data_IF_901424736268
#
_entry.id   IF_901424736268
#
_cell.length_a   1.000
_cell.length_b   1.000
_cell.length_c   1.000
_cell.angle_alpha   90.00
_cell.angle_beta   90.00
_cell.angle_gamma   90.00
#
_symmetry.space_group_name_H-M   'P 1'
#
loop_
_entity.id
_entity.type
_entity.pdbx_description
1 polymer ?
#
# COMPACT_ATOMS: atom_id res chain seq x y z
N UNK A 1 17.15 -29.11 15.23
CA UNK A 1 16.24 -27.81 15.21
C UNK A 1 17.24 -27.10 15.51
N UNK A 2 17.69 -25.82 14.66
CA UNK A 2 18.35 -24.80 15.23
C UNK A 2 17.34 -23.67 16.00
N UNK A 3 17.40 -23.60 17.57
CA UNK A 3 16.47 -22.85 17.70
C UNK A 3 15.95 -20.93 17.15
N UNK A 4 14.43 -21.30 17.23
CA UNK A 4 13.84 -20.16 16.87
C UNK A 4 14.70 -18.78 17.73
N UNK A 5 15.58 -18.36 16.97
CA UNK A 5 16.05 -17.14 17.80
C UNK A 5 15.81 -15.94 17.21
N UNK A 6 14.71 -15.18 17.75
CA UNK A 6 14.76 -13.64 17.13
C UNK A 6 14.81 -12.69 17.60
N UNK A 7 15.70 -12.80 18.64
CA UNK A 7 16.63 -11.82 19.25
C UNK A 7 17.21 -10.64 17.93
N UNK A 8 16.58 -9.57 18.22
CA UNK A 8 17.03 -8.45 17.15
C UNK A 8 18.14 -7.52 17.58
N UNK A 9 18.64 -8.32 18.74
CA UNK A 9 20.09 -6.93 19.35
C UNK A 9 21.23 -6.71 18.03
N UNK A 10 21.91 -7.49 17.71
CA UNK A 10 22.94 -7.28 16.28
C UNK A 10 22.09 -7.25 14.70
N UNK A 11 21.03 -8.45 14.39
CA UNK A 11 20.78 -8.29 13.02
C UNK A 11 19.91 -7.15 12.58
N UNK A 12 19.43 -7.13 13.01
CA UNK A 12 18.19 -5.13 12.78
C UNK A 12 19.28 -4.25 12.85
N UNK A 13 20.37 -3.69 13.87
CA UNK A 13 21.17 -2.89 13.56
C UNK A 13 22.50 -2.80 12.45
N UNK A 14 22.87 -3.89 12.37
CA UNK A 14 23.52 -4.17 11.33
C UNK A 14 23.24 -4.13 10.08
N UNK A 15 21.66 -4.63 9.88
CA UNK A 15 20.90 -4.38 8.56
C UNK A 15 20.79 -2.69 8.67
N UNK A 16 20.05 -2.41 9.52
CA UNK A 16 19.94 -0.95 9.19
C UNK A 16 21.11 0.27 8.95
N UNK A 17 22.34 -0.23 9.90
CA UNK A 17 23.35 0.68 9.58
C UNK A 17 24.33 0.67 8.24
N UNK A 18 24.22 -1.21 8.01
CA UNK A 18 24.95 -1.11 6.69
C UNK A 18 23.85 -0.66 5.28
N UNK A 19 22.85 -0.38 5.77
CA UNK A 19 21.48 -0.11 4.61
C UNK A 19 21.66 1.17 4.33
N UNK A 20 21.89 2.28 5.33
CA UNK A 20 21.87 3.38 5.64
C UNK A 20 22.91 4.14 5.19
N UNK A 21 24.34 3.38 5.54
CA UNK A 21 25.49 3.53 4.99
C UNK A 21 25.56 3.78 3.85
N UNK A 22 25.18 2.64 3.82
CA UNK A 22 25.19 2.21 1.63
C UNK A 22 24.36 3.42 0.40
N UNK A 23 22.92 3.54 1.43
CA UNK A 23 22.26 5.10 0.66
C UNK A 23 23.04 6.53 0.83
N UNK A 24 23.79 6.33 1.94
CA UNK A 24 24.75 7.82 1.80
C UNK A 24 25.86 7.37 1.02
N UNK A 25 26.49 6.57 0.63
CA UNK A 25 27.46 6.83 -0.42
C UNK A 25 26.30 6.78 -1.69
N UNK A 26 25.62 6.02 -2.19
CA UNK A 26 25.24 5.94 -3.60
C UNK A 26 24.84 7.33 -3.74
N UNK A 27 23.99 8.06 -2.78
CA UNK A 27 23.77 9.45 -2.77
C UNK A 27 24.54 10.57 -2.74
N UNK A 28 25.86 10.21 -2.00
CA UNK A 28 27.00 11.14 -2.42
C UNK A 28 27.46 10.95 -3.71
N UNK A 29 27.46 9.88 -4.57
CA UNK A 29 27.62 8.87 -5.78
C UNK A 29 26.95 9.67 -6.99
N UNK A 30 25.47 9.40 -6.91
CA UNK A 30 24.79 9.45 -7.78
C UNK A 30 23.79 11.06 -7.89
N UNK A 31 23.55 11.55 -7.09
CA UNK A 31 22.16 12.25 -6.91
C UNK A 31 22.46 13.35 -6.64
N UNK A 32 21.70 14.47 -7.15
CA UNK A 32 21.90 15.53 -7.10
C UNK A 32 20.39 16.44 -7.46
N UNK A 33 20.48 17.41 -6.61
CA UNK A 33 19.29 18.40 -7.15
C UNK A 33 18.86 18.70 -8.40
N UNK A 34 18.22 18.61 -9.71
CA UNK A 34 17.18 19.05 -10.59
C UNK A 34 17.46 20.34 -10.68
N UNK A 35 17.26 21.38 -11.76
CA UNK A 35 17.37 22.50 -12.16
C UNK A 35 16.26 23.38 -11.31
N UNK A 36 15.11 23.03 -11.11
CA UNK A 36 13.99 23.59 -10.15
C UNK A 36 14.53 23.43 -8.50
N UNK A 37 15.41 22.52 -8.36
CA UNK A 37 15.81 22.67 -6.98
C UNK A 37 17.34 23.46 -6.21
N UNK A 38 17.66 23.82 -7.68
CA UNK A 38 19.22 23.99 -7.54
C UNK A 38 19.44 26.03 -7.80
N UNK A 39 20.26 26.66 -6.86
CA UNK A 39 20.41 28.04 -7.26
C UNK A 39 20.55 28.60 -8.52
N UNK A 40 20.55 28.08 -9.34
CA UNK A 40 20.61 28.60 -10.94
C UNK A 40 19.44 28.53 -11.61
N UNK A 41 17.96 28.31 -10.84
CA UNK A 41 16.93 28.42 -11.50
C UNK A 41 16.98 29.84 -11.56
N UNK A 42 17.40 31.09 -10.75
CA UNK A 42 16.81 32.22 -11.86
C UNK A 42 17.26 32.49 -12.91
N UNK A 43 18.65 31.60 -13.48
CA UNK A 43 19.48 31.84 -15.01
C UNK A 43 18.50 31.05 -15.59
N UNK A 44 18.27 30.05 -15.40
CA UNK A 44 16.94 28.67 -16.27
C UNK A 44 15.30 30.02 -16.48
N UNK A 45 15.11 30.71 -15.44
CA UNK A 45 14.02 30.78 -15.78
C UNK A 45 14.01 32.42 -16.67
N UNK A 46 15.24 33.33 -16.95
CA UNK A 46 15.75 33.73 -17.73
C UNK A 46 15.79 33.21 -19.26
N UNK A 47 16.08 31.93 -19.18
CA UNK A 47 16.79 31.38 -20.16
C UNK A 47 15.50 30.71 -21.03
N UNK A 48 14.91 30.29 -20.70
CA UNK A 48 13.39 29.56 -20.72
C UNK A 48 12.03 30.23 -20.73
N UNK A 49 12.47 31.70 -20.90
CA UNK A 49 11.30 32.58 -20.61
C UNK A 49 10.34 32.48 -19.73
N UNK A 50 10.59 31.81 -18.41
CA UNK A 50 9.84 31.69 -17.41
C UNK A 50 10.02 32.84 -16.65
N UNK A 51 8.72 33.27 -16.26
CA UNK A 51 7.41 34.95 -15.86
C UNK A 51 8.15 34.67 -14.59
N UNK A 52 7.62 33.34 -14.09
CA UNK A 52 7.35 33.45 -12.08
C UNK A 52 7.94 32.01 -11.61
N UNK A 53 8.10 32.86 -10.51
CA UNK A 53 8.28 31.04 -9.32
C UNK A 53 7.52 30.34 -9.65
N UNK A 54 6.14 30.75 -9.36
CA UNK A 54 4.84 29.46 -9.65
C UNK A 54 5.05 28.62 -10.38
N UNK A 55 5.61 29.01 -11.80
CA UNK A 55 5.95 28.06 -12.65
C UNK A 55 7.10 26.76 -12.14
N UNK A 56 7.49 26.43 -11.19
CA UNK A 56 8.13 25.81 -10.37
C UNK A 56 7.87 24.55 -10.01
N UNK A 57 7.74 23.28 -10.84
CA UNK A 57 6.70 22.16 -10.79
C UNK A 57 6.68 21.47 -8.91
N UNK A 58 7.69 22.44 -7.88
CA UNK A 58 7.15 22.44 -6.82
C UNK A 58 6.13 22.61 -6.36
N UNK A 59 5.50 23.78 -6.83
CA UNK A 59 4.37 24.69 -5.89
C UNK A 59 3.01 24.33 -6.66
N UNK A 60 3.45 23.44 -7.98
CA UNK A 60 1.88 22.50 -8.27
C UNK A 60 1.78 21.16 -7.71
N UNK A 61 2.85 20.40 -7.70
CA UNK A 61 3.28 19.26 -7.01
C UNK A 61 3.32 18.72 -5.61
N UNK A 62 3.91 19.58 -4.79
CA UNK A 62 4.32 19.30 -3.51
C UNK A 62 2.92 19.38 -2.46
N UNK A 63 1.79 19.68 -2.66
CA UNK A 63 0.56 19.24 -1.97
C UNK A 63 0.41 17.65 -2.48
N UNK A 64 0.08 17.31 -3.76
CA UNK A 64 0.04 16.11 -4.25
C UNK A 64 1.15 14.79 -3.43
N UNK A 65 2.31 15.35 -3.55
CA UNK A 65 3.52 14.65 -2.74
C UNK A 65 2.99 14.91 -1.01
N UNK A 66 2.53 15.40 -0.31
CA UNK A 66 2.26 15.74 0.84
C UNK A 66 0.76 14.71 0.68
N UNK A 67 0.05 14.79 0.15
CA UNK A 67 -1.44 13.84 0.20
C UNK A 67 -0.72 12.35 -0.18
N UNK A 68 0.17 12.13 -0.91
CA UNK A 68 0.57 10.48 -1.07
C UNK A 68 1.38 10.24 0.28
N UNK A 69 2.11 11.09 0.33
CA UNK A 69 3.46 11.05 1.72
C UNK A 69 2.20 10.64 2.93
N UNK A 70 1.42 11.26 3.31
CA UNK A 70 0.23 10.23 4.23
C UNK A 70 -0.29 9.66 4.32
N UNK A 71 -0.80 8.88 2.68
CA UNK A 71 -1.03 7.89 2.09
C UNK A 71 -0.07 6.37 3.42
N UNK A 72 1.07 6.63 2.68
CA UNK A 72 2.17 5.78 2.72
C UNK A 72 2.65 5.66 4.44
N UNK A 73 2.19 6.83 5.08
CA UNK A 73 3.11 6.75 6.26
C UNK A 73 1.81 6.48 7.64
N UNK A 74 0.99 7.13 7.12
CA UNK A 74 -0.29 7.61 7.77
C UNK A 74 -1.52 6.26 7.33
N UNK A 75 -1.72 6.43 5.90
CA UNK A 75 -2.99 5.20 5.53
C UNK A 75 -3.01 4.25 5.98
N UNK A 76 -1.71 3.62 5.33
CA UNK A 76 -0.88 2.25 5.18
C UNK A 76 -0.72 1.51 6.63
N UNK A 77 0.03 2.86 7.45
CA UNK A 77 0.79 2.17 9.04
C UNK A 77 -0.34 2.29 9.84
N UNK A 78 -1.82 3.12 9.81
CA UNK A 78 -2.63 2.74 10.89
C UNK A 78 -3.56 1.47 10.54
N UNK A 79 -4.17 1.92 9.05
CA UNK A 79 -4.39 0.60 8.40
C UNK A 79 -4.52 -0.65 9.04
N UNK A 80 -3.45 -1.14 8.81
CA UNK A 80 -2.81 -2.49 9.08
C UNK A 80 -3.05 -2.63 10.69
N UNK A 81 -2.96 -1.43 11.78
CA UNK A 81 -3.02 -1.56 13.25
C UNK A 81 -3.94 -2.05 13.45
N UNK A 82 -5.34 -2.87 12.90
CA UNK A 82 -6.49 -3.42 12.94
C UNK A 82 -5.97 -4.93 13.94
N UNK A 83 -4.83 -5.36 13.79
CA UNK A 83 -4.31 -6.38 14.66
C UNK A 83 -4.00 -6.22 16.16
N UNK A 84 -4.92 -6.97 16.87
CA UNK A 84 -5.07 -6.43 18.86
C UNK A 84 -3.86 -6.49 19.23
N UNK A 85 -2.83 -7.12 18.77
CA UNK A 85 -1.55 -7.29 19.58
C UNK A 85 -0.60 -7.03 18.32
N UNK A 86 -0.86 -6.44 17.35
CA UNK A 86 0.80 -6.20 16.64
C UNK A 86 0.28 -4.51 16.15
N UNK A 87 0.24 -4.01 16.99
CA UNK A 87 -0.49 -2.22 16.75
C UNK A 87 1.34 -1.70 16.28
N UNK A 88 2.35 -1.73 17.34
CA UNK A 88 3.45 -0.94 17.13
C UNK A 88 4.11 -1.97 16.06
N UNK A 89 3.78 -2.90 15.58
CA UNK A 89 4.83 -3.84 14.72
C UNK A 89 3.98 -3.03 13.42
N UNK A 90 3.14 -3.35 13.07
CA UNK A 90 2.09 -2.50 11.97
C UNK A 90 2.30 -1.06 11.49
N UNK A 91 2.51 -0.27 12.95
CA UNK A 91 2.65 1.41 12.12
C UNK A 91 4.50 1.64 11.93
N UNK A 92 5.17 0.97 12.99
CA UNK A 92 6.76 0.84 13.15
C UNK A 92 7.31 0.42 12.40
N UNK A 93 6.96 -0.94 11.70
CA UNK A 93 7.76 -1.44 10.45
C UNK A 93 7.29 -1.01 9.61
N UNK A 94 6.13 -0.60 8.96
CA UNK A 94 5.79 0.50 7.76
C UNK A 94 6.25 1.71 7.48
N UNK A 95 6.52 2.37 8.91
CA UNK A 95 7.49 3.38 9.13
C UNK A 95 8.94 3.03 8.95
N UNK A 96 9.60 1.86 9.39
CA UNK A 96 10.83 1.65 9.28
C UNK A 96 11.24 1.03 7.63
N UNK A 97 10.22 0.41 6.63
CA UNK A 97 10.41 0.16 5.49
C UNK A 97 10.13 1.48 4.49
N UNK A 98 9.19 2.28 4.80
CA UNK A 98 8.91 3.34 4.18
C UNK A 98 10.48 3.92 4.28
N UNK A 99 10.65 4.50 5.32
CA UNK A 99 12.00 5.23 5.26
C UNK A 99 12.92 4.85 4.58
N UNK A 100 13.31 3.59 4.37
CA UNK A 100 14.53 2.69 3.69
C UNK A 100 14.31 2.90 2.42
N UNK A 101 12.73 2.57 1.70
CA UNK A 101 12.01 2.08 0.97
C UNK A 101 12.60 3.36 -0.18
N UNK A 102 12.27 4.50 0.24
CA UNK A 102 11.98 5.69 -0.31
C UNK A 102 13.16 6.79 -1.06
N UNK A 103 14.44 6.18 0.09
CA UNK A 103 15.50 6.48 -0.26
C UNK A 103 15.93 5.47 -1.51
N UNK A 104 16.05 4.44 -1.18
CA UNK A 104 15.90 3.15 -2.25
C UNK A 104 15.28 3.29 -3.91
N UNK A 105 14.39 4.09 -4.26
CA UNK A 105 13.36 3.80 -4.74
C UNK A 105 13.80 5.23 -5.49
N UNK A 106 14.13 6.18 -4.92
CA UNK A 106 15.04 7.29 -5.34
C UNK A 106 16.49 7.24 -6.39
N UNK A 107 17.06 6.06 -5.87
CA UNK A 107 17.83 5.23 -6.86
C UNK A 107 17.45 4.67 -7.58
N UNK A 108 16.67 3.20 -7.57
CA UNK A 108 16.03 2.61 -8.12
C UNK A 108 15.40 3.50 -9.73
N UNK A 109 14.63 3.94 -9.56
CA UNK A 109 14.10 4.74 -10.59
C UNK A 109 14.49 5.88 -11.02
N UNK A 110 15.77 6.33 -10.22
CA UNK A 110 15.85 7.50 -11.04
C UNK A 110 17.43 7.33 -11.75
N UNK A 111 17.97 6.16 -11.96
CA UNK A 111 19.04 5.43 -13.07
C UNK A 111 18.21 5.02 -13.92
N UNK A 112 16.80 4.94 -14.17
CA UNK A 112 16.08 4.47 -15.22
C UNK A 112 14.98 5.34 -15.88
N UNK A 113 14.76 6.72 -15.04
CA UNK A 113 14.13 8.04 -15.72
C UNK A 113 14.71 9.58 -15.50
N UNK A 114 15.93 9.47 -14.64
CA UNK A 114 16.17 10.71 -14.81
C UNK A 114 17.83 10.96 -14.28
N UNK A 115 18.43 9.73 -14.78
CA UNK A 115 20.04 9.91 -14.90
C UNK A 115 20.56 9.90 -16.02
N UNK A 116 21.14 11.44 -15.71
CA UNK A 116 21.98 12.35 -17.08
C UNK A 116 23.46 12.24 -16.51
N UNK A 117 24.24 12.39 -17.35
CA UNK A 117 25.76 12.90 -17.28
C UNK A 117 26.47 11.84 -16.30
N UNK A 118 25.98 10.63 -15.76
CA UNK A 118 26.22 9.67 -13.99
C UNK A 118 25.78 10.36 -13.64
N UNK A 119 24.71 11.01 -13.40
CA UNK A 119 23.84 12.08 -11.96
C UNK A 119 22.33 11.34 -12.43
N UNK A 120 22.19 11.07 -11.22
CA UNK A 120 20.63 11.04 -10.77
C UNK A 120 19.82 12.31 -10.54
N UNK A 121 19.27 13.11 -10.93
CA UNK A 121 18.60 14.45 -10.91
C UNK A 121 17.20 14.43 -10.05
N UNK A 122 17.05 14.96 -9.00
CA UNK A 122 16.11 14.82 -8.22
C UNK A 122 15.10 15.88 -7.87
N UNK A 123 14.06 15.65 -7.96
CA UNK A 123 12.90 17.12 -8.03
C UNK A 123 11.93 16.45 -7.01
N UNK A 124 10.81 17.12 -6.99
CA UNK A 124 9.38 16.79 -6.17
C UNK A 124 8.91 15.44 -6.63
N UNK A 125 8.53 15.58 -7.97
CA UNK A 125 8.12 14.85 -9.00
C UNK A 125 8.65 13.03 -8.91
N UNK A 126 10.36 13.29 -8.73
CA UNK A 126 10.69 11.79 -7.77
C UNK A 126 10.26 11.48 -6.44
N UNK A 127 10.16 12.02 -5.84
CA UNK A 127 9.32 11.94 -4.31
C UNK A 127 8.31 11.47 -4.65
N UNK A 128 7.50 11.82 -5.64
CA UNK A 128 5.62 10.99 -5.31
C UNK A 128 6.08 9.77 -6.16
N UNK A 129 6.99 9.80 -7.08
CA UNK A 129 7.28 8.50 -7.84
C UNK A 129 7.72 7.51 -6.64
N UNK A 130 8.88 8.05 -6.18
CA UNK A 130 9.50 7.02 -4.92
C UNK A 130 8.58 6.34 -3.98
N UNK A 131 7.27 7.64 -3.32
CA UNK A 131 6.28 6.83 -2.58
C UNK A 131 5.36 6.28 -3.30
N UNK A 132 4.71 6.34 -4.67
CA UNK A 132 4.46 5.31 -4.74
C UNK A 132 4.34 3.70 -5.62
N UNK A 133 6.34 3.61 -5.63
CA UNK A 133 6.82 2.87 -5.48
C UNK A 133 6.57 1.80 -4.12
N UNK A 134 7.25 2.43 -2.81
CA UNK A 134 7.15 2.27 -1.51
C UNK A 134 5.60 1.73 -1.23
N UNK A 135 4.85 2.28 -1.61
CA UNK A 135 3.20 2.03 -2.05
C UNK A 135 2.93 0.65 -1.94
N UNK A 136 3.73 0.02 -3.25
CA UNK A 136 3.55 -1.43 -3.70
C UNK A 136 4.03 -2.14 -2.42
N UNK A 137 5.35 -1.75 -1.83
CA UNK A 137 5.84 -2.62 -0.67
C UNK A 137 4.82 -2.84 0.83
N UNK A 138 4.43 -1.70 1.06
CA UNK A 138 3.19 -1.36 1.95
C UNK A 138 1.94 -2.17 1.80
N UNK A 139 1.55 -2.39 0.06
CA UNK A 139 0.69 -3.49 -0.12
C UNK A 139 1.36 -4.95 0.47
N UNK A 140 2.33 -4.89 -0.05
CA UNK A 140 2.81 -6.21 0.06
C UNK A 140 3.25 -6.71 1.16
N UNK A 141 3.68 -6.26 2.88
CA UNK A 141 3.54 -5.85 3.79
C UNK A 141 2.28 -6.30 4.51
N UNK A 142 1.26 -6.04 3.96
CA UNK A 142 -0.15 -6.42 4.36
C UNK A 142 -0.14 -7.88 4.28
N UNK A 143 0.25 -8.28 3.28
CA UNK A 143 0.16 -10.17 3.14
C UNK A 143 0.87 -10.63 4.06
N UNK A 144 1.50 -10.42 4.26
CA UNK A 144 2.88 -11.02 5.60
C UNK A 144 3.10 -10.74 7.25
N UNK A 145 2.44 -9.42 7.36
CA UNK A 145 2.04 -9.03 8.42
C UNK A 145 1.63 -9.39 9.82
N UNK A 146 2.22 -9.59 10.70
CA UNK A 146 2.65 -9.96 11.93
C UNK A 146 3.05 -11.56 12.03
N UNK A 147 3.98 -12.01 10.72
CA UNK A 147 4.54 -13.54 10.18
C UNK A 147 5.83 -13.24 10.28
N UNK A 148 6.20 -12.13 9.94
CA UNK A 148 7.76 -11.38 9.60
C UNK A 148 8.48 -10.86 10.36
N UNK A 149 9.96 -10.53 10.70
CA UNK A 149 10.56 -10.39 10.90
C UNK A 149 10.62 -8.85 10.56
N UNK A 150 11.34 -7.55 11.35
CA UNK A 150 11.29 -6.67 10.87
C UNK A 150 12.63 -6.53 9.86
N UNK A 151 13.68 -7.52 10.17
CA UNK A 151 14.89 -7.97 9.14
C UNK A 151 14.65 -8.25 7.56
N UNK A 152 13.51 -9.09 7.65
CA UNK A 152 12.58 -9.71 6.54
C UNK A 152 12.03 -8.65 6.10
N UNK A 153 11.40 -7.62 6.16
CA UNK A 153 10.54 -6.33 5.69
C UNK A 153 11.36 -5.52 4.95
N UNK A 154 13.05 -5.52 5.64
CA UNK A 154 14.12 -4.55 5.59
C UNK A 154 14.28 -5.26 4.38
N UNK A 155 14.32 -6.44 4.09
CA UNK A 155 15.12 -7.12 2.41
C UNK A 155 14.48 -7.49 1.73
N UNK A 156 12.88 -7.79 2.13
CA UNK A 156 11.79 -7.78 0.86
C UNK A 156 11.86 -6.35 0.55
N UNK A 157 11.74 -5.05 0.82
CA UNK A 157 11.47 -3.66 0.89
C UNK A 157 12.89 -3.30 -0.64
N UNK A 158 13.89 -3.80 0.00
CA UNK A 158 15.14 -3.93 -1.10
C UNK A 158 14.96 -4.71 -2.36
N UNK A 159 14.82 -6.26 -2.39
CA UNK A 159 14.56 -6.54 -3.25
C UNK A 159 13.01 -6.09 -4.39
N UNK A 160 12.08 -5.91 -3.56
CA UNK A 160 10.61 -5.51 -4.23
C UNK A 160 10.72 -3.99 -4.56
N UNK A 161 11.30 -2.99 -4.20
CA UNK A 161 11.93 -1.63 -4.98
C UNK A 161 12.30 -1.78 -6.33
N UNK A 162 13.74 -3.04 -6.06
CA UNK A 162 14.25 -2.74 -7.68
C UNK A 162 13.23 -3.49 -8.43
N UNK A 163 12.51 -4.45 -8.11
CA UNK A 163 11.76 -5.67 -8.85
C UNK A 163 10.32 -4.53 -9.44
N UNK A 164 9.82 -3.18 -8.67
CA UNK A 164 8.83 -2.46 -9.28
C UNK A 164 9.79 -1.54 -9.97
N UNK A 165 10.80 -1.10 -9.93
CA UNK A 165 11.45 0.38 -10.72
C UNK A 165 11.64 -0.48 -12.22
N UNK A 166 11.82 -1.53 -12.24
CA UNK A 166 11.94 -2.52 -13.63
C UNK A 166 10.79 -3.02 -13.89
N UNK A 167 9.82 -3.20 -13.25
CA UNK A 167 8.20 -3.44 -14.11
C UNK A 167 7.95 -1.94 -14.54
N UNK A 168 8.00 -1.10 -13.42
CA UNK A 168 7.45 0.31 -14.07
C UNK A 168 8.37 0.77 -15.35
N UNK A 169 9.66 0.69 -15.41
CA UNK A 169 10.10 0.99 -16.52
C UNK A 169 9.90 0.26 -17.87
N UNK A 170 10.07 -0.98 -17.53
CA UNK A 170 9.30 -1.98 -18.90
C UNK A 170 7.89 -1.48 -19.38
N UNK A 171 7.09 -1.30 -18.20
CA UNK A 171 5.42 -0.95 -18.33
C UNK A 171 5.47 0.78 -19.06
N UNK A 172 6.03 1.73 -18.91
CA UNK A 172 5.88 3.24 -18.72
C UNK A 172 6.89 3.54 -19.89
N UNK A 173 8.01 3.27 -20.12
CA UNK A 173 9.10 3.16 -21.01
C UNK A 173 9.17 2.28 -22.48
N UNK A 174 9.21 1.30 -22.26
CA UNK A 174 9.53 -0.06 -23.24
C UNK A 174 7.76 -0.09 -23.96
N UNK A 175 6.72 -0.66 -22.65
CA UNK A 175 5.28 -1.08 -23.75
C UNK A 175 4.48 0.57 -23.76
N UNK A 176 4.91 1.25 -23.77
CA UNK A 176 4.32 2.65 -23.51
C UNK A 176 2.79 2.62 -22.91
N UNK A 177 2.79 2.45 -21.65
CA UNK A 177 1.31 1.94 -21.08
C UNK A 177 1.18 3.16 -20.07
N UNK A 178 -0.78 3.18 -20.08
CA UNK A 178 -0.66 4.23 -19.16
C UNK A 178 -1.29 4.09 -17.79
N UNK A 179 -0.98 4.45 -16.65
CA UNK A 179 -1.00 3.99 -15.24
C UNK A 179 -0.87 4.57 -14.70
N UNK A 180 -0.93 6.00 -14.39
CA UNK A 180 -1.19 6.84 -13.35
C UNK A 180 -1.33 7.17 -11.92
N UNK A 181 -2.64 6.23 -11.51
CA UNK A 181 -2.55 5.61 -10.65
C UNK A 181 -2.30 4.33 -10.22
N UNK A 182 -1.72 3.84 -10.75
CA UNK A 182 -0.72 2.53 -10.55
C UNK A 182 -1.81 1.27 -10.28
N UNK A 183 -2.53 1.11 -10.99
CA UNK A 183 -3.67 -0.45 -11.01
C UNK A 183 -2.72 -1.77 -11.07
N UNK A 184 -1.42 -1.22 -12.15
CA UNK A 184 -1.25 -2.15 -12.88
C UNK A 184 0.31 -1.99 -11.76
N UNK A 185 1.30 -1.38 -11.60
CA UNK A 185 2.28 -1.03 -11.45
C UNK A 185 2.80 -1.14 -9.89
N UNK A 186 1.14 -0.96 -9.25
CA UNK A 186 1.63 -0.61 -7.48
C UNK A 186 0.31 -1.77 -7.48
N UNK A 187 -0.75 -1.67 -7.35
CA UNK A 187 -1.68 -2.37 -6.88
C UNK A 187 -2.06 -3.97 -7.28
N UNK A 188 -1.24 -3.98 -8.61
CA UNK A 188 -1.78 -5.55 -9.03
C UNK A 188 0.00 -5.90 -8.63
N UNK A 189 1.19 -5.60 -9.13
CA UNK A 189 2.16 -5.78 -9.11
C UNK A 189 2.58 -6.20 -7.14
N UNK A 190 2.20 -5.39 -6.26
CA UNK A 190 2.15 -5.25 -4.74
C UNK A 190 1.60 -6.20 -4.01
N UNK A 191 0.27 -6.66 -4.57
CA UNK A 191 -0.41 -7.38 -4.46
C UNK A 191 0.23 -8.88 -4.42
N UNK A 192 0.38 -8.90 -6.21
CA UNK A 192 0.24 -10.52 -6.40
C UNK A 192 2.34 -10.93 -5.96
N UNK A 193 3.04 -9.92 -5.95
CA UNK A 193 4.22 -9.91 -5.05
C UNK A 193 3.66 -10.68 -3.60
N UNK A 194 3.41 -9.80 -2.68
CA UNK A 194 3.08 -9.96 -1.26
C UNK A 194 2.77 -10.94 -1.30
N UNK A 195 1.02 -11.84 -2.22
CA UNK A 195 0.63 -12.84 -1.89
C UNK A 195 1.40 -13.96 -2.37
N UNK A 196 2.99 -14.02 -3.51
CA UNK A 196 3.13 -15.14 -2.90
C UNK A 196 3.96 -15.40 -2.45
N UNK A 197 4.81 -14.16 -1.93
CA UNK A 197 5.61 -13.85 -0.45
C UNK A 197 5.52 -14.97 0.63
N UNK A 198 3.86 -14.30 0.98
CA UNK A 198 2.86 -14.82 1.91
C UNK A 198 2.71 -16.35 1.73
N UNK A 199 2.67 -16.88 0.62
CA UNK A 199 2.36 -18.40 0.13
C UNK A 199 3.87 -19.53 0.31
N UNK A 200 4.71 -18.73 0.17
CA UNK A 200 5.94 -19.20 0.16
C UNK A 200 6.34 -19.71 1.83
N UNK A 201 6.07 -18.29 2.34
CA UNK A 201 6.28 -18.37 3.70
C UNK A 201 5.24 -18.95 4.38
N UNK A 202 4.42 -19.58 4.08
CA UNK A 202 3.39 -20.11 4.75
C UNK A 202 3.65 -20.92 5.60
N UNK A 203 2.92 -20.63 6.76
CA UNK A 203 2.91 -21.14 7.87
C UNK A 203 1.82 -22.40 8.97
N UNK A 204 2.41 -23.53 8.60
CA UNK A 204 1.64 -24.77 8.60
C UNK A 204 0.83 -24.95 10.24
N UNK A 205 1.32 -24.64 11.58
CA UNK A 205 1.11 -24.76 12.62
C UNK A 205 0.54 -23.54 12.86
N UNK A 206 0.41 -22.52 12.30
CA UNK A 206 -0.60 -21.08 12.57
C UNK A 206 -1.77 -21.76 12.65
N UNK A 207 -2.46 -21.74 13.52
CA UNK A 207 -3.88 -21.88 13.27
C UNK A 207 -4.49 -20.87 12.29
N UNK A 208 -5.71 -21.84 11.76
CA UNK A 208 -6.47 -20.90 10.75
C UNK A 208 -7.38 -20.02 11.91
N UNK A 209 -7.37 -20.10 12.92
CA UNK A 209 -8.65 -19.25 14.08
C UNK A 209 -7.42 -18.95 15.26
N UNK A 210 -6.30 -18.25 14.71
CA UNK A 210 -5.37 -17.37 15.59
C UNK A 210 -5.76 -16.46 16.75
N UNK A 211 -6.09 -16.72 17.97
CA UNK A 211 -6.80 -16.03 19.20
C UNK A 211 -6.16 -14.16 18.70
N UNK A 212 -5.05 -14.11 17.93
CA UNK A 212 -3.61 -12.88 18.04
C UNK A 212 -4.41 -12.12 16.47
N UNK A 213 -4.94 -13.18 15.78
CA UNK A 213 -5.14 -12.25 14.26
C UNK A 213 -6.77 -11.97 14.08
N UNK A 214 -6.45 -11.18 14.97
CA UNK A 214 -7.91 -10.15 15.06
C UNK A 214 -8.23 -8.63 15.27
N UNK A 215 -8.95 -7.91 15.87
CA UNK A 215 -9.17 -7.05 15.93
C UNK A 215 -9.67 -6.79 17.36
N UNK A 216 -10.20 -5.60 18.00
CA UNK A 216 -10.67 -5.25 19.14
C UNK A 216 -11.10 -3.92 18.45
N UNK A 217 -12.49 -3.51 19.65
CA UNK A 217 -13.04 -2.75 18.85
C UNK A 217 -11.98 -1.41 18.97
N UNK A 218 -11.14 -0.94 19.79
CA UNK A 218 -10.22 0.15 20.00
C UNK A 218 -9.17 -0.07 18.73
N UNK A 219 -8.52 -1.59 18.19
CA UNK A 219 -7.91 -1.24 17.29
C UNK A 219 -8.56 -1.10 15.40
N UNK A 220 -9.51 -1.44 15.79
CA UNK A 220 -10.79 -1.16 14.53
C UNK A 220 -10.85 0.37 14.09
N UNK A 221 -11.04 1.38 15.20
CA UNK A 221 -11.06 2.65 15.26
C UNK A 221 -9.56 3.32 14.77
N UNK A 222 -8.39 2.76 15.54
CA UNK A 222 -7.30 3.14 14.59
C UNK A 222 -7.27 2.80 13.46
N UNK A 223 -7.43 1.70 12.76
CA UNK A 223 -7.34 1.03 11.38
C UNK A 223 -8.61 2.09 10.17
N UNK A 224 -9.53 2.62 11.31
CA UNK A 224 -10.24 3.16 10.80
C UNK A 224 -9.53 4.76 10.07
N UNK A 225 -8.70 4.87 10.68
CA UNK A 225 -8.00 6.37 10.95
C UNK A 225 -6.86 6.19 9.16
N UNK A 226 -6.00 5.10 9.13
CA UNK A 226 -5.73 4.41 8.01
C UNK A 226 -6.51 4.62 6.97
N UNK A 227 -7.92 3.94 6.97
CA UNK A 227 -8.69 3.79 5.77
C UNK A 227 -9.29 5.34 5.49
N UNK A 228 -9.38 6.26 6.26
CA UNK A 228 -10.00 7.85 5.86
C UNK A 228 -9.18 8.09 5.22
N UNK A 229 -7.92 8.41 6.02
CA UNK A 229 -6.81 8.99 5.24
C UNK A 229 -6.51 8.65 3.50
N UNK A 230 -6.46 7.19 3.70
CA UNK A 230 -6.67 6.59 1.92
C UNK A 230 -7.66 7.21 1.17
N UNK A 231 -8.92 6.64 1.92
CA UNK A 231 -9.50 7.14 0.96
C UNK A 231 -9.76 8.63 0.92
N UNK A 232 -9.40 9.55 1.62
CA UNK A 232 -9.30 11.24 1.44
C UNK A 232 -8.28 11.41 0.23
N UNK A 233 -7.20 11.11 0.53
CA UNK A 233 -5.75 11.60 -0.37
C UNK A 233 -5.86 10.48 -1.98
N UNK A 234 -6.76 9.65 -1.39
CA UNK A 234 -6.61 8.34 -2.85
C UNK A 234 -7.02 9.68 -4.36
N UNK A 235 -7.66 10.66 -4.43
CA UNK A 235 -7.85 11.30 -5.47
C UNK A 235 -6.61 12.29 -5.94
N UNK A 236 -5.85 12.32 -4.80
CA UNK A 236 -4.21 12.97 -4.91
C UNK A 236 -3.55 11.97 -5.99
N UNK A 237 -3.65 11.00 -5.35
CA UNK A 237 -2.58 9.45 -5.28
C UNK A 237 -2.91 9.10 -7.15
N UNK A 238 -4.11 9.08 -7.06
CA UNK A 238 -4.24 8.83 -9.20
C UNK A 238 -4.08 9.96 -9.82
N UNK A 239 -3.82 11.16 -9.23
CA UNK A 239 -3.83 12.61 -10.38
C UNK A 239 -2.49 13.19 -10.41
N UNK A 240 -1.84 12.57 -9.29
CA UNK A 240 -0.22 13.34 -8.91
C UNK A 240 1.00 13.05 -10.03
N UNK A 241 0.50 12.19 -10.80
CA UNK A 241 1.87 12.03 -12.12
C UNK A 241 1.44 12.70 -13.51
N UNK A 242 -0.30 12.37 -13.66
CA UNK A 242 -0.90 12.86 -14.66
C UNK A 242 -0.83 14.50 -15.33
N UNK A 243 -0.76 14.23 -16.47
CA UNK A 243 -0.48 15.59 -17.12
C UNK A 243 -1.04 17.03 -16.60
N UNK A 244 -0.74 17.84 -16.15
CA UNK A 244 -0.87 19.23 -15.91
C UNK A 244 -2.35 19.80 -16.53
N UNK A 245 -3.44 19.77 -15.80
CA UNK A 245 -4.43 20.46 -16.17
C UNK A 245 -5.52 19.21 -16.30
N UNK A 246 -5.91 19.22 -17.71
CA UNK A 246 -7.62 18.58 -17.53
C UNK A 246 -7.00 16.88 -17.30
N UNK A 247 -6.40 16.21 -17.50
CA UNK A 247 -6.01 14.90 -16.80
C UNK A 247 -5.85 14.65 -15.95
N UNK A 248 -5.27 15.09 -14.74
CA UNK A 248 -5.05 15.56 -13.62
C UNK A 248 -6.42 15.66 -12.83
N UNK A 249 -7.00 16.81 -13.97
CA UNK A 249 -8.99 17.44 -12.95
C UNK A 249 -9.59 16.30 -13.01
N UNK A 250 -9.24 15.75 -14.21
CA UNK A 250 -10.52 14.07 -14.49
C UNK A 250 -10.09 13.18 -13.57
N UNK A 251 -8.89 13.14 -13.18
CA UNK A 251 -8.06 11.84 -12.90
C UNK A 251 -8.71 11.75 -11.25
N UNK A 252 -8.72 12.94 -10.42
CA UNK A 252 -9.36 13.55 -9.20
C UNK A 252 -10.65 13.25 -8.85
N UNK A 253 -11.32 13.74 -10.20
CA UNK A 253 -12.81 13.72 -9.84
C UNK A 253 -13.26 12.14 -10.28
N UNK A 254 -12.98 11.57 -11.20
CA UNK A 254 -13.24 10.19 -11.72
C UNK A 254 -13.18 9.37 -10.14
N UNK A 255 -11.92 9.15 -9.47
CA UNK A 255 -11.27 8.63 -8.27
C UNK A 255 -12.23 9.23 -7.31
N UNK A 256 -12.65 10.30 -7.31
CA UNK A 256 -13.59 10.63 -6.25
C UNK A 256 -14.95 10.07 -6.22
N UNK A 257 -15.59 10.16 -7.69
CA UNK A 257 -16.74 9.02 -8.15
C UNK A 257 -16.83 7.70 -7.35
N UNK A 258 -15.77 7.02 -8.01
CA UNK A 258 -15.51 5.79 -7.52
C UNK A 258 -15.63 5.41 -6.46
N UNK A 259 -14.85 5.85 -5.33
CA UNK A 259 -14.74 6.11 -3.89
C UNK A 259 -15.56 5.82 -3.44
N UNK A 260 -16.51 7.02 -3.77
CA UNK A 260 -17.85 7.33 -3.11
C UNK A 260 -18.95 6.15 -3.66
N UNK A 261 -19.31 5.64 -5.01
CA UNK A 261 -19.36 4.24 -5.26
C UNK A 261 -19.76 2.92 -4.30
N UNK A 262 -18.06 2.55 -4.36
CA UNK A 262 -17.63 1.61 -4.03
C UNK A 262 -18.03 1.33 -1.85
N UNK A 263 -17.97 2.89 -1.28
CA UNK A 263 -18.36 2.90 -0.06
C UNK A 263 -20.06 2.55 0.06
N UNK A 264 -20.61 2.79 -0.50
CA UNK A 264 -22.33 2.20 -0.30
C UNK A 264 -22.58 0.90 -0.95
N UNK A 265 -21.84 0.49 -1.57
CA UNK A 265 -21.83 -0.97 -2.33
C UNK A 265 -21.26 -1.79 -1.34
N UNK A 266 -20.12 -1.39 -0.34
CA UNK A 266 -19.41 -1.87 0.17
C UNK A 266 -20.05 -2.41 1.60
N UNK A 267 -20.54 -1.31 2.36
CA UNK A 267 -22.08 -1.68 3.00
C UNK A 267 -23.03 -2.39 2.96
N UNK A 268 -23.85 -2.07 1.90
CA UNK A 268 -24.83 -2.97 1.04
C UNK A 268 -24.38 -4.28 1.28
N UNK A 269 -23.53 -5.03 0.56
CA UNK A 269 -23.09 -6.35 0.50
C UNK A 269 -22.33 -6.65 1.77
N UNK A 270 -21.81 -6.09 2.54
CA UNK A 270 -21.63 -6.34 4.15
C UNK A 270 -22.46 -6.88 5.13
N UNK A 271 -23.65 -5.60 4.78
CA UNK A 271 -25.02 -6.41 5.69
C UNK A 271 -25.88 -7.97 4.78
N UNK A 272 -25.62 -7.17 3.83
CA UNK A 272 -26.62 -8.67 3.07
C UNK A 272 -25.62 -10.09 3.32
N UNK A 273 -24.58 -10.51 3.20
CA UNK A 273 -23.85 -11.53 3.59
C UNK A 273 -23.73 -11.56 5.02
N UNK A 274 -23.59 -11.10 5.92
CA UNK A 274 -24.02 -11.26 7.47
C UNK A 274 -25.47 -11.77 7.93
N UNK A 275 -25.74 -12.81 7.70
CA UNK A 275 -27.68 -13.24 8.38
C UNK A 275 -28.05 -12.81 9.54
N UNK A 276 -27.53 -11.85 10.13
CA UNK A 276 -28.04 -11.08 10.85
C UNK A 276 -28.49 -8.96 10.42
N UNK A 277 -28.23 -8.82 9.07
CA UNK A 277 -27.46 -7.48 8.82
C UNK A 277 -26.58 -6.57 9.29
N UNK A 278 -25.82 -7.38 9.85
CA UNK A 278 -24.40 -6.46 10.45
C UNK A 278 -23.73 -6.19 9.77
N UNK A 279 -22.72 -5.26 10.53
CA UNK A 279 -21.45 -4.76 9.30
C UNK A 279 -20.55 -5.82 9.80
N UNK A 280 -19.02 -5.88 9.09
CA UNK A 280 -17.83 -6.19 9.27
C UNK A 280 -17.11 -5.12 9.37
N UNK A 281 -16.38 -4.69 10.80
CA UNK A 281 -15.50 -3.59 10.18
C UNK A 281 -14.37 -3.69 9.38
N UNK A 282 -13.56 -5.21 8.89
CA UNK A 282 -12.71 -5.35 8.21
C UNK A 282 -13.44 -5.06 6.53
N UNK A 283 -14.52 -5.42 6.40
CA UNK A 283 -15.29 -4.73 5.05
C UNK A 283 -15.25 -3.12 4.84
N UNK A 284 -15.38 -2.39 6.10
CA UNK A 284 -15.52 -1.01 5.63
C UNK A 284 -14.22 -0.33 5.70
N UNK A 285 -13.30 -1.13 6.88
CA UNK A 285 -11.76 -0.41 6.28
C UNK A 285 -11.15 -0.88 5.19
N UNK A 286 -11.31 -1.84 4.44
CA UNK A 286 -10.40 -2.36 3.03
C UNK A 286 -12.02 -2.22 2.28
N UNK A 287 -13.06 -2.73 1.52
CA UNK A 287 -13.59 -2.45 0.69
C UNK A 287 -13.69 -1.59 0.12
N UNK A 288 -14.00 -0.28 0.99
CA UNK A 288 -14.28 0.97 0.53
C UNK A 288 -13.33 1.11 -0.28
N UNK A 289 -12.24 1.01 -0.35
CA UNK A 289 -10.96 1.53 -1.00
C UNK A 289 -10.62 1.15 -2.17
N UNK A 290 -11.35 -0.08 -2.27
CA UNK A 290 -11.09 -0.50 -3.93
C UNK A 290 -11.58 -0.16 -5.04
N UNK A 291 -12.42 1.20 -5.38
CA UNK A 291 -13.13 1.93 -6.15
C UNK A 291 -11.56 2.61 -6.48
N UNK A 292 -11.08 3.14 -5.86
CA UNK A 292 -9.57 4.09 -5.69
C UNK A 292 -8.60 3.27 -6.57
N UNK A 293 -8.54 2.07 -6.16
CA UNK A 293 -7.85 0.84 -7.03
C UNK A 293 -8.47 0.93 -8.06
N UNK A 294 -9.56 0.61 -8.50
CA UNK A 294 -9.51 0.02 -9.93
C UNK A 294 -10.31 1.16 -10.78
N UNK A 295 -10.19 2.50 -9.98
CA UNK A 295 -9.81 3.61 -11.38
C UNK A 295 -8.59 4.13 -11.77
N UNK A 296 -7.47 3.32 -11.09
CA UNK A 296 -5.80 3.66 -11.25
C UNK A 296 -5.46 4.28 -12.27
N UNK A 297 -5.76 3.03 -13.33
CA UNK A 297 -5.15 3.28 -14.98
C UNK A 297 -6.14 4.22 -15.57
N UNK A 298 -7.35 4.03 -15.51
CA UNK A 298 -8.42 4.70 -16.24
C UNK A 298 -8.73 6.16 -15.86
N UNK A 299 -8.29 6.75 -14.55
CA UNK A 299 -8.73 7.60 -13.59
C UNK A 299 -8.61 8.88 -14.81
N UNK A 300 -7.45 8.68 -15.20
CA UNK A 300 -7.32 10.37 -16.67
C UNK A 300 -7.44 10.08 -17.38
N UNK A 301 -8.15 8.78 -17.90
CA UNK A 301 -9.13 8.92 -19.33
C UNK A 301 -10.07 8.98 -19.23
N UNK A 302 -10.88 9.33 -20.21
CA UNK A 302 -12.14 9.59 -20.79
C UNK A 302 -13.35 8.12 -19.92
N UNK A 303 -12.81 7.96 -19.15
CA UNK A 303 -13.86 6.58 -18.11
C UNK A 303 -15.30 7.43 -17.89
N UNK A 304 -15.57 8.95 -17.55
CA UNK A 304 -16.32 9.82 -17.68
C UNK A 304 -17.07 9.06 -16.02
N UNK A 305 -17.76 10.73 -15.56
CA UNK A 305 -18.01 10.32 -13.84
C UNK A 305 -19.29 9.03 -13.92
N UNK A 306 -20.11 8.64 -14.42
CA UNK A 306 -20.88 7.81 -14.66
C UNK A 306 -20.17 6.23 -14.82
N UNK A 307 -19.16 6.48 -15.76
CA UNK A 307 -18.02 5.04 -15.46
C UNK A 307 -17.30 4.85 -14.59
N UNK A 308 -16.78 5.65 -13.93
CA UNK A 308 -16.09 5.30 -12.54
C UNK A 308 -16.95 5.44 -11.34
N UNK A 309 -18.23 5.95 -11.11
CA UNK A 309 -19.44 5.24 -10.50
C UNK A 309 -19.80 3.92 -10.75
N UNK A 310 -19.93 3.17 -11.80
CA UNK A 310 -20.02 1.47 -12.01
C UNK A 310 -18.72 0.71 -11.57
N UNK A 311 -17.27 1.56 -11.78
CA UNK A 311 -16.71 1.05 -11.44
C UNK A 311 -16.06 0.76 -9.91
N UNK A 312 -16.63 1.80 -9.27
CA UNK A 312 -16.46 2.01 -7.52
C UNK A 312 -17.64 1.01 -7.07
N UNK A 313 -19.00 0.74 -8.21
CA UNK A 313 -19.74 -0.01 -7.53
C UNK A 313 -19.60 -1.76 -7.55
N UNK A 314 -18.82 -1.89 -8.58
CA UNK A 314 -18.36 -3.53 -9.12
C UNK A 314 -17.38 -3.68 -8.26
N UNK A 315 -16.68 -2.51 -7.45
CA UNK A 315 -15.68 -3.04 -6.81
C UNK A 315 -16.00 -3.41 -5.63
N UNK A 316 -16.78 -2.60 -4.66
CA UNK A 316 -17.22 -2.71 -3.58
C UNK A 316 -17.73 -3.72 -3.27
N UNK A 317 -18.74 -4.27 -4.19
CA UNK A 317 -19.13 -5.77 -4.51
C UNK A 317 -17.92 -7.25 -4.02
N UNK A 318 -17.36 -7.17 -5.54
CA UNK A 318 -16.09 -8.02 -5.92
C UNK A 318 -15.13 -8.15 -4.42
N UNK A 319 -14.78 -7.14 -3.95
CA UNK A 319 -13.77 -6.73 -2.61
C UNK A 319 -14.67 -7.23 -1.60
N UNK A 320 -15.51 -6.49 -0.85
CA UNK A 320 -16.07 -7.42 0.06
C UNK A 320 -16.53 -9.03 0.00
N UNK A 321 -17.00 -9.58 -1.34
CA UNK A 321 -17.21 -11.20 -1.62
C UNK A 321 -16.03 -11.75 -1.42
N UNK A 322 -14.75 -10.52 -1.93
CA UNK A 322 -13.80 -11.17 -1.68
C UNK A 322 -13.16 -11.90 -0.20
N UNK A 323 -13.43 -10.60 0.42
CA UNK A 323 -13.24 -10.55 2.09
C UNK A 323 -14.05 -12.15 2.61
N UNK A 324 -15.48 -11.94 2.02
CA UNK A 324 -16.17 -13.29 3.05
C UNK A 324 -16.16 -14.50 2.09
N UNK A 325 -15.87 -14.68 1.04
CA UNK A 325 -15.99 -16.08 0.71
C UNK A 325 -14.65 -16.38 0.14
N UNK A 326 -13.97 -15.60 -0.69
CA UNK A 326 -12.75 -15.89 -1.29
C UNK A 326 -11.58 -16.09 -0.27
N UNK A 327 -11.16 -15.18 0.51
CA UNK A 327 -10.12 -15.55 1.49
C UNK A 327 -10.32 -16.79 2.31
N UNK A 328 -11.23 -17.21 3.03
CA UNK A 328 -11.37 -18.45 3.27
C UNK A 328 -11.35 -19.48 2.77
N UNK A 329 -11.09 -19.07 1.30
CA UNK A 329 -11.27 -20.62 0.15
C UNK A 329 -9.82 -20.53 0.18
N UNK A 330 -9.02 -19.70 0.10
CA UNK A 330 -7.29 -19.65 -0.33
C UNK A 330 -7.01 -20.09 0.81
N UNK A 331 -6.88 -19.70 1.74
CA UNK A 331 -6.48 -19.27 2.84
C UNK A 331 -6.63 -21.40 3.44
N UNK A 332 -7.54 -22.33 3.26
CA UNK A 332 -7.92 -23.21 3.53
C UNK A 332 -7.64 -24.11 2.40
N UNK A 333 -7.85 -23.80 1.05
CA UNK A 333 -8.00 -24.72 0.02
C UNK A 333 -6.45 -24.68 -0.26
N UNK A 334 -5.64 -23.58 -0.41
CA UNK A 334 -4.12 -23.10 -0.83
C UNK A 334 -3.34 -22.66 -0.07
N UNK A 335 -3.49 -23.02 0.96
CA UNK A 335 -2.74 -22.08 2.65
C UNK A 335 -2.20 -21.33 2.10
N UNK A 336 -2.87 -19.97 1.75
CA UNK A 336 -2.67 -18.71 1.46
C UNK A 336 -3.10 -18.12 2.60
N UNK A 337 -2.39 -17.42 3.27
CA UNK A 337 -2.43 -16.60 4.68
C UNK A 337 -2.03 -15.04 4.27
N UNK A 338 -3.46 -15.03 3.94
CA UNK A 338 -3.09 -12.82 3.72
C UNK A 338 -3.92 -12.12 4.48
N UNK A 339 -2.61 -11.70 5.53
CA UNK A 339 -3.02 -11.28 7.04
C UNK A 339 -4.61 -10.33 6.58
N UNK A 340 -4.13 -8.61 5.96
CA UNK A 340 -4.59 -7.79 5.28
C UNK A 340 -6.02 -8.00 4.19
N UNK A 341 -5.94 -9.33 3.73
CA UNK A 341 -6.95 -9.74 2.29
C UNK A 341 -6.27 -8.86 1.45
N UNK A 342 -5.08 -8.27 0.81
CA UNK A 342 -4.39 -7.68 -0.03
C UNK A 342 -4.82 -8.13 -1.46
N UNK A 343 -5.47 -9.06 -1.72
CA UNK A 343 -6.22 -9.70 -2.37
C UNK A 343 -7.48 -9.09 -2.99
N UNK A 344 -8.25 -8.88 -1.82
CA UNK A 344 -9.43 -8.16 -2.21
C UNK A 344 -9.47 -6.69 -2.78
N UNK A 345 -8.99 -6.23 -2.07
CA UNK A 345 -8.31 -3.98 -2.02
C UNK A 345 -7.41 -4.26 -2.99
N UNK A 346 -6.13 -4.81 -3.24
CA UNK A 346 -5.23 -4.43 -4.13
C UNK A 346 -5.12 -5.15 -5.35
N UNK A 347 -5.46 -7.00 -5.22
CA UNK A 347 -4.94 -7.58 -6.49
C UNK A 347 -6.53 -7.64 -7.40
N UNK A 348 -7.16 -7.97 -6.83
CA UNK A 348 -8.85 -7.92 -7.89
C UNK A 348 -8.98 -6.78 -8.32
N UNK A 349 -9.13 -5.50 -7.60
CA UNK A 349 -9.18 -4.35 -8.16
C UNK A 349 -8.19 -3.94 -8.96
N UNK A 350 -7.18 -4.24 -8.64
CA UNK A 350 -5.74 -3.58 -9.16
C UNK A 350 -6.28 -4.32 -10.85
N UNK A 351 -6.36 -5.59 -11.00
CA UNK A 351 -6.80 -6.31 -12.30
C UNK A 351 -8.14 -5.59 -12.93
N UNK A 352 -8.72 -5.39 -12.71
CA UNK A 352 -10.17 -4.82 -12.92
C UNK A 352 -9.71 -3.68 -13.33
N UNK A 353 -8.88 -2.87 -12.98
CA UNK A 353 -8.45 -1.31 -13.40
C UNK A 353 -7.54 -1.55 -14.38
N UNK A 354 -6.93 -2.13 -14.56
CA UNK A 354 -5.67 -2.34 -15.79
C UNK A 354 -6.60 -3.17 -17.09
N UNK A 355 -7.79 -3.91 -16.42
CA UNK A 355 -8.61 -4.16 -17.69
C UNK A 355 -9.62 -2.47 -17.95
N UNK A 356 -10.07 -2.19 -17.15
CA UNK A 356 -11.08 -1.02 -17.37
C UNK A 356 -10.08 -0.04 -17.94
N UNK A 357 -8.33 0.43 -17.83
CA UNK A 357 -7.43 1.14 -18.36
C UNK A 357 -7.70 0.36 -20.18
N UNK A 358 -6.84 -0.85 -20.00
CA UNK A 358 -6.83 -1.30 -21.74
C UNK A 358 -8.47 -1.01 -22.32
N UNK A 359 -9.50 -1.45 -21.91
CA UNK A 359 -11.21 -0.88 -22.48
C UNK A 359 -10.69 0.32 -22.88
N UNK A 360 -10.79 1.40 -21.90
CA UNK A 360 -10.94 2.94 -21.90
C UNK A 360 -9.64 3.28 -23.07
N UNK A 361 -8.81 2.73 -22.92
CA UNK A 361 -7.83 3.03 -24.29
C UNK A 361 -7.95 2.59 -25.69
N UNK A 362 -8.87 1.11 -25.60
CA UNK A 362 -8.94 0.53 -26.85
C UNK A 362 -10.53 1.56 -27.70
N UNK A 363 -11.67 1.93 -27.03
CA UNK A 363 -12.22 2.66 -27.47
C UNK A 363 -12.15 4.22 -27.20
N UNK A 364 -10.94 4.91 -26.89
CA UNK A 364 -10.46 6.15 -27.26
C UNK A 364 -11.27 6.40 -28.33
N UNK A 365 -11.71 7.69 -28.84
CA UNK A 365 -12.07 8.65 -30.48
C UNK A 365 -11.77 9.38 -29.73
N UNK A 366 -11.47 10.27 -31.64
CA UNK A 366 -11.66 11.46 -31.16
C UNK A 366 -12.76 12.66 -31.01
N UNK A 367 -14.01 12.06 -31.01
CA UNK A 367 -15.56 12.51 -31.20
C UNK A 367 -15.04 12.78 -29.82
N UNK A 368 -14.65 12.21 -29.43
CA UNK A 368 -14.52 12.43 -27.37
C UNK A 368 -12.95 13.28 -26.89
N UNK A 369 -12.11 12.67 -27.50
CA UNK A 369 -10.69 13.36 -27.32
C UNK A 369 -10.23 14.60 -27.74
N UNK A 370 -11.02 14.68 -28.79
CA UNK A 370 -10.07 15.77 -30.35
C UNK A 370 -8.91 14.82 -30.92
N UNK A 371 -8.38 15.29 -31.81
CA UNK A 371 -7.18 14.99 -32.66
C UNK A 371 -6.20 14.84 -31.63
N UNK A 372 -5.93 16.30 -31.99
CA UNK A 372 -4.76 16.68 -30.39
C UNK A 372 -4.62 16.28 -28.80
N UNK A 373 -6.09 15.94 -28.46
CA UNK A 373 -6.48 15.06 -27.35
C UNK A 373 -5.87 14.07 -27.24
N UNK A 374 -6.19 13.32 -27.98
CA UNK A 374 -6.07 11.83 -27.90
C UNK A 374 -4.25 11.75 -27.58
N UNK A 375 -3.92 12.49 -28.88
CA UNK A 375 -1.86 12.65 -29.24
C UNK A 375 -1.70 12.53 -27.95
N UNK A 376 -2.26 14.07 -27.06
CA UNK A 376 -1.79 14.30 -26.09
C UNK A 376 -1.58 12.55 -24.43
N UNK A 377 -2.85 12.75 -24.39
CA UNK A 377 -3.70 11.58 -23.60
C UNK A 377 -2.47 10.48 -23.41
N UNK A 378 -2.69 9.55 -24.87
CA UNK A 378 -1.55 8.25 -25.21
C UNK A 378 -0.12 8.67 -25.51
N UNK A 379 0.57 9.55 -25.21
CA UNK A 379 1.41 10.62 -25.36
C UNK A 379 1.75 9.35 -27.00
N UNK A 380 0.95 9.90 -28.14
CA UNK A 380 1.17 9.11 -29.24
C UNK A 380 1.70 9.99 -30.35
N UNK A 381 3.25 9.77 -30.33
CA UNK A 381 4.53 10.71 -30.33
C UNK A 381 6.01 10.09 -30.57
N UNK A 382 6.82 10.47 -31.65
CA UNK A 382 8.10 9.92 -31.52
C UNK A 382 8.03 8.64 -32.76
N UNK A 383 8.41 7.29 -31.64
CA UNK A 383 8.07 6.26 -31.82
C UNK A 383 6.65 5.56 -32.14
N UNK A 384 5.92 6.26 -31.35
CA UNK A 384 4.77 5.96 -31.02
C UNK A 384 3.69 6.58 -31.49
N UNK A 385 4.18 7.50 -32.49
CA UNK A 385 2.86 8.76 -33.53
C UNK A 385 1.78 8.00 -34.24
N UNK A 386 2.01 6.88 -34.65
CA UNK A 386 1.40 5.82 -35.38
C UNK A 386 0.83 4.98 -34.53
N UNK A 387 0.57 4.42 -33.48
CA UNK A 387 -0.17 3.64 -32.75
C UNK A 387 -1.39 3.97 -32.30
N UNK A 388 -2.26 3.48 -32.77
CA UNK A 388 -3.71 3.23 -32.49
C UNK A 388 -4.39 3.22 -31.53
N UNK A 389 -5.62 3.67 -30.85
CA UNK A 389 -6.02 3.30 -29.64
C UNK A 389 -6.32 1.69 -29.29
N UNK A 390 -6.83 1.28 -30.15
CA UNK A 390 -7.22 -0.49 -30.28
C UNK A 390 -5.49 -1.18 -29.91
N UNK A 391 -4.14 -0.89 -30.49
CA UNK A 391 -3.08 -0.81 -30.44
C UNK A 391 -2.18 -0.91 -28.79
N UNK A 392 -2.80 0.72 -28.63
CA UNK A 392 -2.69 1.27 -26.88
C UNK A 392 -3.52 -0.25 -25.75
N UNK A 393 -5.06 0.05 -26.43
CA UNK A 393 -5.53 -1.21 -25.12
C UNK A 393 -4.74 -2.47 -25.22
N UNK A 394 -4.20 -2.75 -26.51
CA UNK A 394 -3.33 -4.27 -26.25
C UNK A 394 -2.34 -4.46 -25.66
N UNK A 395 -1.50 -2.64 -25.53
CA UNK A 395 -0.41 -2.68 -25.23
C UNK A 395 -0.64 -2.53 -22.99
N UNK A 396 -1.85 -1.87 -23.21
CA UNK A 396 -2.26 -1.89 -21.83
C UNK A 396 -2.38 -3.06 -21.08
N UNK A 397 -3.20 -4.40 -21.71
CA UNK A 397 -3.50 -5.50 -21.62
C UNK A 397 -2.28 -6.38 -21.30
N UNK A 398 -1.03 -6.02 -21.94
CA UNK A 398 0.22 -6.30 -22.06
C UNK A 398 1.07 -6.26 -20.50
N UNK A 399 0.53 -5.02 -20.17
CA UNK A 399 1.21 -4.59 -18.89
C UNK A 399 0.61 -5.26 -17.59
N UNK A 400 -0.46 -5.39 -17.23
CA UNK A 400 -1.32 -6.68 -16.45
C UNK A 400 -0.04 -7.73 -16.76
N UNK A 401 -0.22 -8.33 -17.86
CA UNK A 401 0.19 -9.60 -17.50
C UNK A 401 2.10 -9.28 -17.32
N UNK A 402 2.87 -7.89 -17.71
CA UNK A 402 4.27 -8.27 -16.94
C UNK A 402 4.10 -7.91 -15.64
N UNK A 403 3.30 -6.92 -14.98
CA UNK A 403 3.51 -6.63 -14.11
C UNK A 403 3.03 -7.99 -12.63
N UNK A 404 1.62 -8.75 -13.06
CA UNK A 404 1.66 -10.00 -12.59
C UNK A 404 3.14 -11.34 -12.80
N UNK A 405 3.38 -11.64 -13.64
CA UNK A 405 4.96 -12.07 -13.93
C UNK A 405 5.88 -11.60 -13.33
N UNK A 406 5.92 -9.98 -12.74
CA UNK A 406 7.26 -9.64 -11.91
C UNK A 406 6.40 -9.86 -10.40
N UNK A 407 5.01 -9.66 -10.16
CA UNK A 407 4.52 -9.83 -8.89
C UNK A 407 5.20 -11.60 -8.54
N UNK A 408 4.52 -12.36 -9.44
CA UNK A 408 4.54 -13.76 -8.74
C UNK A 408 5.81 -14.03 -9.05
N UNK A 409 6.72 -14.25 -10.46
CA UNK A 409 8.05 -14.66 -10.68
C UNK A 409 8.77 -14.08 -9.21
N UNK A 410 9.19 -12.55 -9.07
CA UNK A 410 9.76 -12.06 -8.25
C UNK A 410 9.33 -12.25 -6.53
N UNK A 411 8.00 -12.15 -6.42
CA UNK A 411 7.52 -12.97 -4.90
C UNK A 411 7.82 -13.88 -5.32
N UNK A 412 8.20 -14.81 -5.71
CA UNK A 412 8.33 -16.31 -5.66
C UNK A 412 10.04 -16.45 -4.79
N UNK A 413 10.82 -15.84 -5.90
CA UNK A 413 12.57 -15.22 -5.50
C UNK A 413 12.46 -15.20 -4.34
N UNK A 414 12.34 -14.00 -3.94
CA UNK A 414 12.16 -13.38 -3.01
C UNK A 414 10.99 -14.18 -1.51
N UNK A 415 10.34 -14.48 -1.75
CA UNK A 415 9.81 -15.65 -0.26
C UNK A 415 10.76 -16.54 -0.41
N UNK A 416 11.38 -17.40 -1.16
CA UNK A 416 12.45 -18.37 -0.89
C UNK A 416 13.72 -17.97 -0.48
N UNK A 417 14.35 -16.36 -0.39
CA UNK A 417 15.29 -15.77 0.45
C UNK A 417 14.59 -15.32 1.59
N UNK A 418 13.34 -15.06 1.85
CA UNK A 418 13.20 -15.04 3.29
C UNK A 418 12.58 -15.77 3.82
N UNK A 419 12.61 -17.44 3.38
CA UNK A 419 12.67 -18.29 4.10
C UNK A 419 13.65 -19.03 4.70
N UNK A 420 14.82 -18.33 4.29
CA UNK A 420 15.71 -19.10 5.15
C UNK A 420 16.10 -18.35 6.71
N UNK A 421 16.72 -19.59 7.37
CA UNK A 421 16.23 -19.71 8.92
C UNK A 421 16.95 -18.31 9.36
N UNK A 422 17.54 -17.43 9.08
CA UNK A 422 18.66 -16.29 9.45
C UNK A 422 17.99 -15.00 10.26
N UNK A 423 16.48 -14.89 9.92
CA UNK A 423 16.44 -13.66 9.49
C UNK A 423 15.65 -13.24 10.99
N UNK A 424 15.60 -14.22 11.62
CA UNK A 424 15.00 -14.12 13.20
C UNK A 424 13.36 -13.92 13.32
N UNK A 425 12.45 -14.30 12.34
CA UNK A 425 11.22 -14.36 12.28
C UNK A 425 10.85 -15.21 13.39
N UNK A 426 9.42 -14.49 13.94
CA UNK A 426 8.44 -15.44 15.07
C UNK A 426 8.11 -17.03 14.57
N UNK A 427 8.37 -18.09 15.78
CA UNK A 427 7.43 -18.95 15.75
C UNK A 427 5.99 -18.82 15.55
N UNK A 428 5.30 -19.92 15.15
CA UNK A 428 3.79 -19.61 14.64
C UNK A 428 3.11 -19.55 15.64
N UNK A 429 3.19 -20.06 17.21
CA UNK A 429 2.79 -19.45 17.84
C UNK A 429 3.10 -18.15 18.56
N UNK A 430 4.14 -16.93 17.93
CA UNK A 430 4.09 -15.97 18.15
C UNK A 430 4.15 -14.94 17.52
N UNK A 431 3.60 -15.21 16.44
CA UNK A 431 2.82 -14.37 14.97
C UNK A 431 1.90 -13.65 15.90
N UNK A 432 1.84 -12.24 15.36
CA UNK A 432 0.90 -11.47 15.42
C UNK A 432 1.15 -10.84 16.72
N UNK A 433 2.61 -10.66 17.38
CA UNK A 433 2.68 -10.35 19.00
C UNK A 433 3.73 -9.25 18.77
N UNK A 434 3.42 -7.85 19.69
CA UNK A 434 4.52 -7.22 19.65
C UNK A 434 5.73 -7.56 20.48
N UNK A 435 4.97 -7.90 21.52
CA UNK A 435 6.31 -8.29 22.69
C UNK A 435 7.19 -9.18 22.31
N UNK A 436 7.33 -9.72 20.80
CA UNK A 436 8.65 -10.55 20.21
C UNK A 436 9.88 -9.56 20.26
N UNK A 437 9.62 -8.40 19.63
CA UNK A 437 10.13 -7.48 18.98
C UNK A 437 10.10 -6.31 19.66
N UNK A 438 9.50 -5.85 20.81
CA UNK A 438 9.25 -4.41 21.68
C UNK A 438 9.60 -4.84 23.02
N UNK A 439 9.76 -3.89 23.57
CA UNK A 439 9.40 -3.72 24.94
C UNK A 439 8.30 -3.43 25.26
N UNK A 440 7.41 -3.73 25.55
CA UNK A 440 5.77 -3.41 26.08
C UNK A 440 5.70 -2.68 27.38
N UNK A 441 4.94 -1.55 27.56
CA UNK A 441 4.33 -1.01 28.84
C UNK A 441 3.90 -2.19 29.47
N UNK A 442 4.55 -1.50 31.26
CA UNK A 442 4.26 -2.63 32.05
C UNK A 442 2.51 -2.28 32.20
N UNK A 443 1.52 -3.62 32.08
CA UNK A 443 0.23 -3.29 32.89
C UNK A 443 0.12 -3.04 34.54
N UNK A 444 0.61 -1.84 34.83
CA UNK A 444 0.22 -1.88 35.86
C UNK A 444 -0.79 -2.45 36.51
N UNK A 445 -0.87 -3.75 37.97
CA UNK A 445 -1.48 -4.41 37.99
C UNK A 445 -2.55 -3.56 38.76
N UNK A 446 -2.12 -2.38 39.83
CA UNK A 446 -2.94 -1.38 40.27
C UNK A 446 -4.16 -1.05 40.02
N UNK A 447 -3.95 -0.49 38.63
CA UNK A 447 -5.32 -0.10 38.06
C UNK A 447 -6.70 -0.54 37.91
N UNK A 448 -6.49 -2.04 37.97
CA UNK A 448 -7.39 -3.24 37.54
C UNK A 448 -8.11 -3.28 39.01
N UNK A 449 -6.64 -3.20 40.26
CA UNK A 449 -7.46 -3.56 41.16
C UNK A 449 -8.21 -2.73 42.26
N UNK A 450 -7.42 -1.06 41.82
CA UNK A 450 -8.51 -0.13 42.29
C UNK A 450 -9.55 -0.17 41.83
N UNK A 451 -9.81 0.22 40.60
CA UNK A 451 -11.45 -0.45 39.65
C UNK A 451 -12.62 -1.46 40.33
N UNK A 452 -12.02 -2.45 40.83
CA UNK A 452 -12.70 -3.30 41.09
C UNK A 452 -12.83 -2.74 43.16
N UNK A 453 -11.94 -2.09 43.57
CA UNK A 453 -11.92 -2.19 45.27
C UNK A 453 -13.23 -0.55 44.98
N UNK A 454 -13.09 0.31 43.85
CA UNK A 454 -14.22 1.11 44.11
C UNK A 454 -16.07 0.75 43.85
N UNK A 455 -15.74 -0.33 43.32
CA UNK A 455 -17.41 -0.96 42.87
C UNK A 455 -17.81 -2.02 44.56
N UNK A 456 -17.09 -2.46 45.14
CA UNK A 456 -16.84 -3.19 46.66
C UNK A 456 -16.96 -1.72 47.54
N UNK A 457 -16.80 -0.90 47.56
CA UNK A 457 -17.37 0.24 48.54
C UNK A 457 -18.27 1.25 48.04
N UNK A 458 -19.15 1.27 47.23
CA UNK A 458 -20.57 1.45 46.23
C UNK A 458 -21.75 0.49 46.82
N UNK A 459 -21.29 -1.10 47.84
CA UNK A 459 -22.27 -1.61 47.78
C UNK A 459 -23.09 -1.20 49.34
N UNK A 460 -24.19 -1.09 49.37
CA UNK A 460 -24.96 -0.72 51.30
C UNK A 460 -24.73 -2.10 51.94
N UNK A 461 -24.59 -1.88 53.49
CA UNK A 461 -23.46 -2.77 54.38
C UNK A 461 -24.27 -4.11 54.35
N UNK A 462 -25.47 -4.23 53.61
CA UNK A 462 -26.43 -5.50 53.39
C UNK A 462 -25.49 -6.32 53.26
N UNK A 463 -24.75 -6.01 51.74
CA UNK A 463 -23.90 -6.77 51.10
C UNK A 463 -22.86 -7.29 50.68
N UNK A 464 -22.01 -6.39 52.03
CA UNK A 464 -20.76 -7.26 52.57
C UNK A 464 -20.75 -8.06 52.90
N UNK A 465 -19.96 -9.45 52.57
CA UNK A 465 -19.70 -10.67 53.31
C UNK A 465 -19.11 -10.74 54.31
N UNK A 466 -19.42 -11.41 55.29
CA UNK A 466 -18.64 -11.16 56.61
C UNK A 466 -17.51 -12.17 56.50
N UNK A 467 -16.00 -11.09 57.24
CA UNK A 467 -14.69 -11.21 57.13
C UNK A 467 -14.28 -12.58 57.81
N UNK A 468 -14.32 -13.30 56.54
CA UNK A 468 -13.31 -14.58 57.30
C UNK A 468 -12.16 -14.67 57.63
N UNK A 469 -11.77 -14.09 58.72
CA UNK A 469 -10.51 -14.01 59.78
C UNK A 469 -11.30 -14.92 61.38
N UNK A 470 -11.45 -15.88 61.27
CA UNK A 470 -11.19 -16.62 62.39
C UNK A 470 -11.75 -18.09 62.35
N UNK A 471 -11.21 -18.88 61.49
CA UNK A 471 -11.20 -20.25 61.79
C UNK A 471 -9.83 -21.09 61.87
N UNK A 472 -9.55 -20.86 63.17
CA UNK A 472 -8.12 -21.41 63.94
C UNK A 472 -8.77 -23.63 64.18
N UNK A 473 -8.16 -24.05 63.29
CA UNK A 473 -8.21 -25.51 63.40
C UNK A 473 -7.35 -26.01 64.81
N UNK A 474 -8.38 -26.28 65.80
CA UNK A 474 -7.78 -27.21 66.11
C UNK A 474 -7.06 -28.84 66.03
#
# INVERSE_FOLDING_TARGET
MLRHDSNMRWRLPLICFAWEIAMIVLFGVFVRYNIEADPHWPIFMKRENITSDVENDFYFRYPSFQDVHVMIFVGFGFLMTFLQRYGFGSVAFNFLLAAFGIQWALLMQGWFHTFVDGKILIGVESLINADFCVGSVCIAFGGVLGKVSPVQIMVMTLFQVTLFAVNEWILLDKLHVIDAGGSMTIHTFGAYFGLTVAWILNRPKLKLNNDKEGSTYITDLFSMIGTLFLWMYWPSFNSAISYHGDAQHRAAINTYCALAACVLTTVAISSVVNKKGKLEMVHIQNATLAGGVAVGTAAEMMLTPYGSLIVGFICGIVSTLGFTYLSPILSNKLRLQDTCGIHNLHGMPGLIGGIVGAVTAACATEGVYTAEGLKKMFKFQGEFADRTPSIQGGYQAAGIAVSLAFGIVGGAVVGCILKLPIWGDPSDENCFDDAVYWELPQEDEEEHLGAANQYATHLPENFKLPDRTEIAFK
#
